data_IF_808882881172
#
_entry.id   IF_808882881172
#
_cell.length_a   1.000
_cell.length_b   1.000
_cell.length_c   1.000
_cell.angle_alpha   90.00
_cell.angle_beta   90.00
_cell.angle_gamma   90.00
#
_symmetry.space_group_name_H-M   'P 1'
#
loop_
_entity.id
_entity.type
_entity.pdbx_description
1 polymer ?
#
# COMPACT_ATOMS: atom_id res chain seq x y z
N UNK A 1 14.25 18.20 -12.33
CA UNK A 1 13.00 17.36 -13.06
C UNK A 1 11.76 17.99 -12.33
N UNK A 2 10.70 19.04 -12.93
CA UNK A 2 9.72 19.11 -12.13
C UNK A 2 8.72 18.05 -12.36
N UNK A 3 8.35 17.12 -11.12
CA UNK A 3 7.24 16.72 -10.55
C UNK A 3 6.02 17.50 -11.67
N UNK A 4 5.61 17.30 -12.25
CA UNK A 4 4.05 17.11 -13.19
C UNK A 4 3.32 17.11 -12.01
N UNK A 5 3.06 17.31 -10.30
CA UNK A 5 1.98 16.77 -9.83
C UNK A 5 0.80 17.24 -10.36
N UNK A 6 0.03 15.88 -11.21
CA UNK A 6 -1.23 16.11 -11.26
C UNK A 6 -1.63 15.95 -10.41
N UNK A 7 -3.16 16.62 -11.25
CA UNK A 7 -3.98 16.33 -9.46
C UNK A 7 -4.46 15.42 -9.20
N UNK A 8 -5.22 15.25 -8.40
CA UNK A 8 -6.12 13.99 -7.80
C UNK A 8 -7.36 14.06 -8.63
N UNK A 9 -7.98 12.86 -9.38
CA UNK A 9 -8.93 12.55 -10.29
C UNK A 9 -10.00 12.06 -9.24
N UNK A 10 -10.88 13.25 -9.56
CA UNK A 10 -11.73 13.19 -8.06
C UNK A 10 -13.68 12.25 -9.14
N UNK A 11 -14.07 11.30 -8.12
CA UNK A 11 -15.22 10.77 -9.04
C UNK A 11 -16.21 11.29 -9.02
N UNK A 12 -16.51 12.21 -8.25
CA UNK A 12 -18.00 13.17 -8.18
C UNK A 12 -17.77 14.57 -7.72
N UNK A 13 -18.77 15.42 -8.04
CA UNK A 13 -18.47 16.92 -7.79
C UNK A 13 -18.71 16.70 -6.08
N UNK A 14 -17.49 17.65 -5.38
CA UNK A 14 -17.61 17.77 -3.94
C UNK A 14 -16.83 16.68 -3.50
N UNK A 15 -16.05 15.38 -4.02
CA UNK A 15 -15.98 14.72 -3.62
C UNK A 15 -13.91 15.48 -2.85
N UNK A 16 -13.93 16.56 -3.37
CA UNK A 16 -12.85 17.03 -2.92
C UNK A 16 -12.56 17.86 -1.55
N UNK A 17 -14.14 18.30 -1.82
CA UNK A 17 -14.15 18.65 0.18
C UNK A 17 -14.43 17.99 0.92
N UNK A 18 -15.09 16.48 0.77
CA UNK A 18 -14.99 15.41 1.64
C UNK A 18 -13.98 14.63 1.96
N UNK A 19 -12.95 14.91 0.86
CA UNK A 19 -11.57 14.37 1.17
C UNK A 19 -11.25 14.83 1.94
N UNK A 20 -10.98 16.57 1.94
CA UNK A 20 -9.94 17.38 2.55
C UNK A 20 -10.85 17.63 4.23
N UNK A 21 -12.06 17.49 4.77
CA UNK A 21 -12.92 17.44 5.90
C UNK A 21 -12.16 15.90 6.57
N UNK A 22 -11.89 14.98 5.84
CA UNK A 22 -11.68 13.66 6.74
C UNK A 22 -10.43 13.27 5.73
N UNK A 23 -9.05 14.15 6.78
CA UNK A 23 -7.89 13.72 5.69
C UNK A 23 -7.30 12.28 6.84
N UNK A 24 -7.03 11.41 5.59
CA UNK A 24 -6.45 9.83 6.26
C UNK A 24 -5.75 9.95 7.29
N UNK A 25 -4.87 10.87 7.63
CA UNK A 25 -4.01 10.95 8.64
C UNK A 25 -4.12 10.96 9.91
N UNK A 26 -5.56 11.72 10.08
CA UNK A 26 -6.58 11.77 11.39
C UNK A 26 -7.38 10.80 11.76
N UNK A 27 -7.45 10.10 10.48
CA UNK A 27 -8.81 8.84 10.59
C UNK A 27 -7.66 7.57 10.75
N UNK A 28 -6.35 7.64 10.39
CA UNK A 28 -5.43 6.91 11.06
C UNK A 28 -5.04 6.81 12.65
N UNK A 29 -5.31 8.19 13.10
CA UNK A 29 -4.83 8.31 14.64
C UNK A 29 -6.00 7.75 15.33
N UNK A 30 -7.11 8.18 14.86
CA UNK A 30 -8.38 7.92 15.83
C UNK A 30 -8.85 6.40 15.80
N UNK A 31 -8.38 5.37 14.55
CA UNK A 31 -8.55 4.63 14.30
C UNK A 31 -7.74 3.30 15.39
N UNK A 32 -6.37 4.09 15.41
CA UNK A 32 -5.31 3.06 16.67
C UNK A 32 -5.86 3.53 17.59
N UNK A 33 -6.39 4.78 18.30
CA UNK A 33 -6.27 5.06 19.64
C UNK A 33 -7.84 4.22 19.76
N UNK A 34 -8.93 3.83 19.21
CA UNK A 34 -10.05 2.83 19.40
C UNK A 34 -9.71 1.47 19.08
N UNK A 35 -8.49 1.12 18.71
CA UNK A 35 -8.17 -0.41 18.64
C UNK A 35 -7.58 -0.69 19.62
N UNK A 36 -6.74 0.44 20.33
CA UNK A 36 -5.95 0.09 20.90
C UNK A 36 -6.17 0.44 22.24
N UNK A 37 -7.41 0.91 22.45
CA UNK A 37 -8.49 0.59 23.99
C UNK A 37 -9.18 -1.25 24.30
N UNK A 38 -9.32 -1.59 23.30
CA UNK A 38 -10.31 -2.95 22.90
C UNK A 38 -9.53 -4.06 22.93
N UNK A 39 -8.51 -3.88 22.82
CA UNK A 39 -7.30 -5.06 22.82
C UNK A 39 -7.45 -6.33 21.91
N UNK A 40 -7.94 -5.79 20.48
CA UNK A 40 -8.77 -5.67 19.14
C UNK A 40 -7.93 -6.93 18.80
N UNK A 41 -8.37 -8.44 18.67
CA UNK A 41 -7.59 -9.40 18.52
C UNK A 41 -7.80 -9.45 16.81
N UNK A 42 -6.78 -10.27 16.13
CA UNK A 42 -6.96 -11.01 14.60
C UNK A 42 -7.10 -12.68 14.54
N UNK A 43 -7.59 -13.57 13.99
CA UNK A 43 -7.45 -14.62 13.80
C UNK A 43 -6.29 -15.04 12.32
N UNK A 44 -5.18 -15.43 12.32
CA UNK A 44 -4.60 -16.03 11.03
C UNK A 44 -5.22 -17.27 10.87
N UNK A 45 -5.96 -16.80 9.71
CA UNK A 45 -5.81 -17.99 8.38
C UNK A 45 -5.52 -18.23 7.25
N UNK A 46 -4.60 -19.12 6.83
CA UNK A 46 -4.29 -18.98 6.02
C UNK A 46 -3.08 -18.28 5.29
N UNK A 47 -3.47 -17.48 4.83
CA UNK A 47 -3.18 -16.49 3.67
C UNK A 47 -3.46 -14.81 3.69
N UNK A 48 -4.71 -14.50 5.02
CA UNK A 48 -4.98 -13.81 5.28
C UNK A 48 -5.42 -13.59 6.89
N UNK A 49 -5.79 -12.71 7.40
CA UNK A 49 -6.07 -12.35 9.14
C UNK A 49 -7.65 -11.91 9.26
N UNK A 50 -8.30 -12.44 10.08
CA UNK A 50 -9.97 -12.08 10.01
C UNK A 50 -9.72 -11.03 11.62
N UNK A 51 -9.95 -10.21 11.16
CA UNK A 51 -9.92 -8.89 12.85
C UNK A 51 -11.80 -8.85 12.85
N UNK A 52 -11.68 -9.64 14.07
CA UNK A 52 -13.42 -8.99 14.92
C UNK A 52 -13.73 -8.19 15.46
N UNK A 53 -14.40 -7.34 14.69
CA UNK A 53 -14.20 -5.78 15.71
C UNK A 53 -15.92 -5.40 15.45
N UNK A 54 -16.04 -4.34 16.46
CA UNK A 54 -17.30 -3.56 16.73
C UNK A 54 -17.39 -2.71 15.89
N UNK A 55 -18.93 -2.31 15.50
CA UNK A 55 -19.33 -1.30 14.03
C UNK A 55 -18.25 -0.79 13.71
N UNK A 56 -18.57 0.61 14.83
CA UNK A 56 -18.06 2.25 15.32
C UNK A 56 -16.27 1.93 14.51
N UNK A 57 -15.96 0.79 15.09
CA UNK A 57 -14.49 0.55 14.91
C UNK A 57 -14.38 -0.17 13.01
N UNK A 58 -14.93 -0.95 12.76
CA UNK A 58 -15.52 -1.22 11.24
C UNK A 58 -15.50 -0.22 10.55
N UNK A 59 -16.28 1.17 10.62
CA UNK A 59 -16.35 2.36 10.13
C UNK A 59 -15.02 2.66 9.69
N UNK A 60 -14.39 2.93 11.15
CA UNK A 60 -12.99 3.60 11.00
C UNK A 60 -11.69 2.73 10.13
N UNK A 61 -12.26 1.45 10.03
CA UNK A 61 -10.88 0.80 9.43
C UNK A 61 -11.50 1.43 7.88
N UNK A 62 -13.05 1.07 7.62
CA UNK A 62 -13.42 1.20 6.05
C UNK A 62 -12.95 3.03 5.85
N UNK A 63 -12.83 3.61 6.50
CA UNK A 63 -12.49 5.04 6.73
C UNK A 63 -11.26 4.96 6.38
N UNK A 64 -10.24 4.55 6.93
CA UNK A 64 -8.98 4.45 6.53
C UNK A 64 -8.17 3.37 5.97
N UNK A 65 -9.49 2.62 4.90
CA UNK A 65 -9.23 1.59 3.55
C UNK A 65 -8.09 0.53 4.32
N UNK A 66 -8.58 0.13 5.25
CA UNK A 66 -7.90 -1.18 6.19
C UNK A 66 -8.95 -2.49 5.71
N UNK A 67 -8.36 -3.60 5.06
CA UNK A 67 -8.91 -4.55 4.64
C UNK A 67 -10.40 -4.64 4.05
N UNK A 68 -11.13 -5.42 4.05
CA UNK A 68 -12.27 -5.47 3.06
C UNK A 68 -13.23 -6.13 4.61
N UNK A 69 -14.58 -5.64 4.76
CA UNK A 69 -15.61 -6.19 4.96
C UNK A 69 -16.05 -7.73 4.91
N UNK A 70 -15.85 -8.95 5.19
CA UNK A 70 -16.88 -9.88 5.19
C UNK A 70 -18.17 -9.42 5.71
N UNK A 71 -19.30 -10.48 4.74
CA UNK A 71 -20.59 -10.74 5.22
C UNK A 71 -21.07 -11.66 6.25
N UNK A 72 -21.47 -11.06 7.31
CA UNK A 72 -21.56 -12.60 8.14
C UNK A 72 -23.28 -12.23 8.89
N UNK A 73 -23.81 -13.38 9.01
CA UNK A 73 -25.32 -13.17 9.21
C UNK A 73 -25.17 -12.51 10.77
N UNK A 74 -24.05 -13.09 11.45
CA UNK A 74 -24.32 -11.94 12.88
C UNK A 74 -24.60 -10.68 12.98
N UNK A 75 -24.94 -9.63 13.86
CA UNK A 75 -25.53 -8.37 13.84
C UNK A 75 -24.54 -7.53 14.86
N UNK A 76 -24.07 -8.38 15.89
CA UNK A 76 -22.74 -8.06 17.08
C UNK A 76 -21.62 -7.36 16.77
N UNK A 77 -21.02 -8.43 16.21
CA UNK A 77 -19.32 -7.84 15.15
C UNK A 77 -19.33 -8.17 13.88
N UNK A 78 -18.46 -7.55 13.24
CA UNK A 78 -18.51 -7.18 12.61
C UNK A 78 -16.86 -7.64 11.58
N UNK A 79 -16.95 -8.70 10.58
CA UNK A 79 -15.59 -9.38 10.45
C UNK A 79 -14.69 -8.31 9.34
N UNK A 80 -13.61 -8.45 9.54
CA UNK A 80 -12.52 -7.71 8.70
C UNK A 80 -11.77 -8.38 7.97
N UNK A 81 -11.54 -8.83 6.85
CA UNK A 81 -10.46 -9.41 6.03
C UNK A 81 -9.32 -8.52 5.92
N UNK A 82 -8.19 -9.12 6.32
CA UNK A 82 -7.03 -8.05 6.41
C UNK A 82 -6.04 -9.00 5.22
N UNK A 83 -5.56 -8.15 4.31
CA UNK A 83 -4.10 -8.93 4.10
C UNK A 83 -2.78 -9.06 4.74
N UNK A 84 -1.70 -9.39 4.46
CA UNK A 84 -0.39 -10.02 5.40
C UNK A 84 -0.05 -8.55 5.64
N UNK A 85 -0.13 -7.68 4.86
CA UNK A 85 0.86 -6.43 4.69
C UNK A 85 0.03 -5.44 5.90
N UNK A 86 -1.47 -5.38 5.30
CA UNK A 86 -2.18 -4.91 6.35
C UNK A 86 -2.28 -5.36 7.98
N UNK A 87 -2.40 -6.36 8.08
CA UNK A 87 -2.61 -7.17 9.28
C UNK A 87 -0.92 -6.55 10.16
N UNK A 88 0.17 -7.35 9.50
CA UNK A 88 1.03 -6.48 10.09
C UNK A 88 1.68 -5.05 10.01
N UNK A 89 0.92 -4.18 9.42
CA UNK A 89 0.74 -2.29 9.37
C UNK A 89 0.17 -2.28 11.00
N UNK A 90 -1.32 -2.72 11.00
CA UNK A 90 -2.23 -2.70 12.44
C UNK A 90 -0.85 -3.46 13.38
N UNK A 91 -0.57 -4.24 13.49
CA UNK A 91 0.64 -4.89 14.41
C UNK A 91 1.40 -4.42 14.47
N UNK A 92 2.64 -3.77 13.64
CA UNK A 92 3.93 -3.53 13.65
C UNK A 92 4.12 -1.60 14.05
N UNK A 93 3.20 -1.08 13.14
CA UNK A 93 3.92 0.17 12.75
C UNK A 93 2.41 1.19 13.87
N UNK A 94 1.46 0.65 13.99
CA UNK A 94 0.34 1.41 14.86
C UNK A 94 0.42 0.64 15.88
N UNK A 95 0.57 -0.63 16.42
CA UNK A 95 0.83 -1.22 17.94
C UNK A 95 -0.77 -1.19 18.10
N UNK A 96 -2.10 -1.92 17.22
CA UNK A 96 -3.22 -1.35 18.05
C UNK A 96 -3.89 -2.68 17.51
N UNK A 97 -3.62 -3.93 17.27
CA UNK A 97 -4.17 -5.03 16.95
C UNK A 97 -3.16 -6.26 17.45
N UNK A 98 -3.61 -7.05 18.43
CA UNK A 98 -2.52 -8.34 18.68
C UNK A 98 -3.32 -9.63 17.66
N UNK A 99 -2.35 -10.66 16.82
CA UNK A 99 -2.82 -11.70 16.33
C UNK A 99 -2.31 -13.02 16.99
N UNK A 100 -3.61 -13.94 16.96
CA UNK A 100 -3.67 -15.35 16.83
C UNK A 100 -3.33 -16.33 16.31
N UNK A 101 -3.00 -17.63 16.47
CA UNK A 101 -3.20 -18.42 15.13
C UNK A 101 -3.40 -20.17 16.26
N UNK A 102 -4.71 -20.36 15.44
CA UNK A 102 -5.22 -21.42 16.65
C UNK A 102 -5.69 -21.34 17.57
N UNK A 103 -6.00 -20.24 18.31
CA UNK A 103 -6.85 -19.91 19.76
C UNK A 103 -5.42 -19.90 20.62
N UNK A 104 -4.00 -19.69 19.81
CA UNK A 104 -2.22 -18.93 20.44
C UNK A 104 -2.55 -17.97 20.10
N UNK A 105 -2.45 -16.62 21.02
CA UNK A 105 -1.93 -15.19 21.08
C UNK A 105 -0.48 -15.52 20.33
N UNK A 106 -0.38 -14.84 19.15
CA UNK A 106 1.43 -15.07 18.91
C UNK A 106 1.30 -13.55 19.55
N UNK A 107 2.43 -13.57 20.90
CA UNK A 107 2.64 -12.83 21.58
C UNK A 107 3.82 -12.10 20.52
N UNK A 108 4.62 -12.36 20.29
CA UNK A 108 5.53 -11.58 19.72
C UNK A 108 5.24 -11.19 18.03
N UNK A 109 5.97 -10.17 17.73
CA UNK A 109 5.79 -9.45 16.26
C UNK A 109 7.03 -10.11 15.62
N UNK A 110 7.81 -11.14 15.88
CA UNK A 110 8.42 -12.19 15.48
C UNK A 110 7.96 -13.30 15.07
N UNK A 111 7.01 -13.80 15.85
CA UNK A 111 6.12 -15.22 15.36
C UNK A 111 5.18 -15.27 14.09
N UNK A 112 4.22 -13.85 14.29
CA UNK A 112 3.77 -13.27 13.23
C UNK A 112 4.11 -13.28 11.86
N UNK A 113 5.66 -12.46 12.12
CA UNK A 113 6.76 -11.95 10.58
C UNK A 113 6.86 -13.92 10.26
N UNK A 114 7.43 -14.45 11.02
CA UNK A 114 7.88 -16.09 10.22
C UNK A 114 6.98 -16.78 10.09
N UNK A 115 5.65 -16.59 10.57
CA UNK A 115 4.69 -17.13 10.01
C UNK A 115 3.98 -16.72 8.40
N UNK A 116 3.92 -15.28 8.31
CA UNK A 116 3.64 -14.56 7.27
C UNK A 116 4.73 -15.17 5.82
N UNK A 117 5.83 -14.98 6.58
CA UNK A 117 7.36 -15.21 5.77
C UNK A 117 7.08 -16.88 5.15
N UNK A 118 7.11 -17.69 6.15
CA UNK A 118 6.79 -18.83 5.65
C UNK A 118 5.96 -19.37 4.60
N UNK A 119 4.54 -18.63 4.53
CA UNK A 119 3.52 -18.94 3.30
C UNK A 119 3.89 -18.07 2.38
N UNK A 120 4.33 -16.95 2.52
CA UNK A 120 5.15 -16.24 1.58
C UNK A 120 6.38 -15.17 1.61
N UNK A 121 7.44 -15.95 1.01
CA UNK A 121 8.45 -15.58 1.03
C UNK A 121 8.81 -13.98 0.43
N UNK A 122 8.22 -13.98 -0.19
CA UNK A 122 8.42 -12.29 -0.78
C UNK A 122 7.71 -11.37 0.49
N UNK A 123 7.55 -11.38 1.47
CA UNK A 123 6.25 -10.95 2.49
C UNK A 123 6.96 -9.56 3.15
N UNK A 124 9.00 -9.82 3.46
CA UNK A 124 9.05 -8.98 3.97
C UNK A 124 9.90 -8.06 2.70
N UNK A 125 9.68 -7.70 1.74
CA UNK A 125 9.81 -7.00 0.92
C UNK A 125 8.18 -6.24 0.00
N UNK A 126 7.32 -7.04 0.65
CA UNK A 126 5.91 -6.39 -0.13
C UNK A 126 5.56 -5.85 1.27
N UNK A 127 5.78 -5.97 1.86
CA UNK A 127 5.77 -5.18 3.69
C UNK A 127 6.26 -4.16 3.60
N UNK A 128 7.50 -3.59 3.29
CA UNK A 128 8.59 -3.01 3.06
C UNK A 128 8.16 -2.05 2.08
N UNK A 129 7.60 -2.24 1.08
CA UNK A 129 7.08 -1.30 -0.01
C UNK A 129 5.77 -0.41 0.31
N UNK A 130 4.85 -1.39 0.68
CA UNK A 130 3.38 -1.23 1.30
C UNK A 130 3.80 0.05 3.11
N UNK A 131 4.61 -0.16 3.76
CA UNK A 131 4.52 0.93 4.66
C UNK A 131 5.49 1.84 4.06
N UNK A 132 6.02 2.03 3.02
CA UNK A 132 7.09 3.00 2.45
C UNK A 132 6.03 4.11 2.12
N UNK A 133 4.95 3.71 1.01
CA UNK A 133 3.65 4.01 0.78
C UNK A 133 2.87 4.65 1.78
N UNK A 134 2.68 3.95 2.71
CA UNK A 134 1.71 4.08 3.67
C UNK A 134 2.53 5.40 4.94
N UNK A 135 3.64 5.26 4.76
CA UNK A 135 4.02 6.51 5.62
C UNK A 135 3.94 7.69 4.82
N UNK A 136 3.70 7.37 3.32
CA UNK A 136 3.82 8.92 2.74
C UNK A 136 1.66 8.99 2.70
N UNK A 137 1.10 8.60 3.24
CA UNK A 137 -0.27 8.72 3.17
C UNK A 137 -0.81 8.32 1.92
N UNK A 138 -0.22 7.12 1.28
CA UNK A 138 -1.28 6.27 0.15
C UNK A 138 -1.66 5.73 0.92
N UNK A 139 -3.69 5.40 0.06
CA UNK A 139 -3.99 4.32 0.99
C UNK A 139 -4.00 3.22 -0.71
N UNK A 140 -3.55 2.34 0.11
CA UNK A 140 -3.22 0.63 -0.87
C UNK A 140 -4.39 -0.13 -0.96
N UNK A 141 -4.72 -0.89 -1.94
CA UNK A 141 -5.61 -1.50 -2.32
C UNK A 141 -4.76 -3.13 -2.84
N UNK A 142 -5.66 -4.29 -2.86
CA UNK A 142 -4.86 -5.07 -3.82
C UNK A 142 -4.98 -4.97 -5.69
N UNK A 143 -3.85 -4.91 -6.20
CA UNK A 143 -3.47 -4.95 -7.48
C UNK A 143 -3.82 -5.73 -8.58
N UNK A 144 -4.59 -6.85 -8.00
CA UNK A 144 -4.38 -7.77 -8.87
C UNK A 144 -5.81 -7.52 -9.69
N UNK A 145 -6.91 -7.02 -9.59
CA UNK A 145 -7.32 -6.70 -10.95
C UNK A 145 -6.86 -6.01 -11.99
N UNK A 146 -5.76 -5.29 -12.26
CA UNK A 146 -5.11 -4.76 -13.06
C UNK A 146 -3.59 -5.00 -13.06
N UNK A 147 -3.30 -6.56 -12.84
CA UNK A 147 -2.42 -7.36 -12.86
C UNK A 147 -0.89 -6.41 -12.06
N UNK A 148 -1.05 -5.70 -11.25
CA UNK A 148 0.35 -5.54 -10.59
C UNK A 148 -0.04 -5.79 -9.20
N UNK A 149 0.92 -5.61 -7.59
CA UNK A 149 0.82 -5.51 -6.80
C UNK A 149 -0.12 -4.85 -6.30
N UNK A 150 -0.42 -3.62 -6.08
CA UNK A 150 -0.81 -2.65 -5.55
C UNK A 150 -1.45 -1.92 -6.46
N UNK A 151 -2.45 -1.25 -6.25
CA UNK A 151 -3.06 0.16 -6.15
C UNK A 151 -2.99 1.09 -5.24
N UNK A 152 -2.39 2.90 -5.86
CA UNK A 152 -1.97 3.31 -5.08
C UNK A 152 -3.07 5.23 -5.09
N UNK A 153 -4.22 5.02 -4.61
CA UNK A 153 -4.94 6.49 -4.42
C UNK A 153 -4.56 7.15 -3.36
N UNK A 154 -5.22 8.58 -3.76
CA UNK A 154 -4.39 9.66 -2.65
C UNK A 154 -5.35 9.89 -1.26
N UNK A 155 -6.83 9.63 -1.69
CA UNK A 155 -7.65 10.00 -0.38
C UNK A 155 -8.63 8.41 -1.01
N UNK A 156 -9.53 8.15 -0.17
CA UNK A 156 -10.82 7.03 -0.02
C UNK A 156 -10.92 6.82 -1.44
N UNK A 157 -11.03 5.50 -2.05
CA UNK A 157 -11.46 4.62 -3.70
C UNK A 157 -12.66 5.31 -3.86
N UNK A 158 -13.67 5.68 -3.00
CA UNK A 158 -15.39 6.38 -2.90
C UNK A 158 -14.83 7.31 -3.73
N UNK A 159 -13.93 8.31 -3.32
CA UNK A 159 -13.79 9.86 -3.97
C UNK A 159 -12.98 10.09 -4.84
N UNK A 160 -12.01 8.97 -5.22
CA UNK A 160 -10.72 9.35 -6.35
C UNK A 160 -10.79 8.28 -6.47
N UNK A 161 -10.11 8.45 -8.25
CA UNK A 161 -9.73 7.14 -8.89
C UNK A 161 -8.29 6.80 -8.15
N UNK A 162 -7.59 5.95 -8.25
CA UNK A 162 -6.57 5.14 -8.25
C UNK A 162 -5.53 5.88 -9.39
N UNK A 163 -3.87 6.58 -8.99
CA UNK A 163 -3.12 7.11 -9.55
C UNK A 163 -1.63 6.11 -10.21
N UNK A 164 -1.37 5.26 -9.21
CA UNK A 164 -0.75 4.28 -9.57
C UNK A 164 -1.17 2.75 -9.61
N UNK A 165 -0.92 2.14 -10.45
CA UNK A 165 -0.34 1.05 -10.73
C UNK A 165 0.66 0.22 -10.05
N UNK A 166 0.97 0.01 -8.95
CA UNK A 166 2.55 -0.42 -8.14
C UNK A 166 2.25 -1.75 -8.26
N UNK A 167 3.65 -1.80 -9.35
CA UNK A 167 5.09 -3.49 -9.24
C UNK A 167 6.24 -3.16 -8.05
N UNK A 168 6.22 -4.36 -7.05
CA UNK A 168 7.17 -4.27 -6.19
C UNK A 168 8.10 -4.99 -6.63
N UNK A 169 9.71 -4.69 -6.74
CA UNK A 169 10.99 -4.94 -7.26
C UNK A 169 11.89 -5.41 -6.22
N UNK A 170 12.17 -7.05 -6.10
CA UNK A 170 13.22 -7.44 -5.58
C UNK A 170 14.94 -7.58 -6.11
N UNK A 171 15.77 -7.79 -5.83
CA UNK A 171 16.55 -8.08 -6.53
C UNK A 171 16.81 -9.61 -7.43
N UNK A 172 15.69 -10.26 -6.70
CA UNK A 172 15.98 -11.83 -7.35
C UNK A 172 14.06 -11.91 -8.49
N UNK A 173 13.92 -10.62 -8.54
CA UNK A 173 12.54 -10.88 -9.03
C UNK A 173 12.24 -10.52 -11.03
N UNK A 174 11.85 -11.86 -11.27
CA UNK A 174 11.69 -12.31 -12.45
C UNK A 174 10.71 -10.74 -13.69
N UNK A 175 10.37 -10.19 -12.69
CA UNK A 175 9.09 -9.18 -13.76
C UNK A 175 9.95 -7.81 -14.49
N UNK A 176 9.15 -7.60 -15.34
CA UNK A 176 10.04 -6.22 -15.63
C UNK A 176 11.57 -6.77 -16.58
N UNK A 177 12.17 -7.68 -16.40
CA UNK A 177 13.50 -7.92 -17.19
C UNK A 177 13.69 -8.04 -18.57
N UNK A 178 12.74 -7.93 -19.42
CA UNK A 178 12.74 -7.54 -20.87
C UNK A 178 11.88 -6.35 -21.02
N UNK A 179 11.96 -5.87 -22.36
CA UNK A 179 11.52 -4.59 -22.86
C UNK A 179 9.81 -4.83 -23.33
N UNK A 180 9.71 -6.38 -23.74
CA UNK A 180 8.18 -6.36 -23.86
C UNK A 180 7.08 -6.82 -22.27
N UNK A 181 8.06 -6.94 -20.85
CA UNK A 181 7.04 -6.49 -19.88
C UNK A 181 6.99 -5.17 -19.77
N UNK A 182 7.77 -4.48 -19.59
CA UNK A 182 7.52 -3.21 -19.93
C UNK A 182 6.51 -2.38 -20.39
N UNK A 183 6.50 -3.06 -21.57
CA UNK A 183 5.86 -2.60 -21.95
C UNK A 183 4.12 -2.52 -22.01
N UNK A 184 3.96 -4.52 -21.87
CA UNK A 184 2.80 -4.82 -21.33
C UNK A 184 2.56 -3.69 -19.90
N UNK A 185 3.23 -3.63 -19.10
CA UNK A 185 2.73 -3.00 -18.00
C UNK A 185 2.54 -1.96 -18.08
N UNK A 186 3.19 -0.75 -18.86
CA UNK A 186 2.45 0.08 -19.47
C UNK A 186 1.44 -0.09 -19.61
N UNK A 187 1.15 -0.54 -21.01
CA UNK A 187 -0.43 -0.96 -21.71
C UNK A 187 -1.39 -0.57 -20.67
N UNK A 188 -1.13 -2.37 -19.71
CA UNK A 188 -2.24 -2.31 -18.61
C UNK A 188 -2.70 -1.04 -17.69
N UNK A 189 -1.88 -0.50 -17.28
CA UNK A 189 -1.47 0.51 -16.60
C UNK A 189 -2.45 1.92 -17.51
N UNK A 190 -2.27 2.33 -18.00
CA UNK A 190 -2.72 3.21 -19.25
C UNK A 190 -4.16 2.95 -19.83
N UNK A 191 -4.62 1.92 -20.13
CA UNK A 191 -5.33 1.53 -20.38
C UNK A 191 -7.04 1.67 -19.31
N UNK A 192 -6.52 2.02 -18.04
CA UNK A 192 -7.30 2.67 -16.95
C UNK A 192 -6.50 3.52 -16.53
N UNK A 193 -6.01 4.34 -17.26
CA UNK A 193 -5.57 5.95 -16.71
C UNK A 193 -4.78 5.50 -15.50
N UNK A 194 -3.77 4.72 -15.38
CA UNK A 194 -3.39 4.58 -13.96
C UNK A 194 -1.61 4.66 -14.78
N UNK A 195 -0.89 5.63 -13.78
CA UNK A 195 0.58 5.49 -14.27
C UNK A 195 1.47 4.40 -13.44
N UNK A 196 2.16 3.65 -13.94
CA UNK A 196 3.32 2.63 -13.49
C UNK A 196 4.24 3.23 -12.48
N UNK A 197 3.85 2.89 -11.37
CA UNK A 197 5.51 2.87 -10.14
C UNK A 197 5.60 1.91 -10.15
N UNK A 198 7.05 1.41 -10.35
CA UNK A 198 7.80 0.63 -10.12
C UNK A 198 8.56 0.76 -8.56
N UNK A 199 8.22 -0.08 -7.15
CA UNK A 199 9.52 0.11 -6.28
C UNK A 199 10.25 -0.56 -5.81
N UNK A 200 11.38 -0.52 -6.27
CA UNK A 200 13.13 -1.43 -5.84
C UNK A 200 13.13 -1.30 -3.99
N UNK A 201 12.94 -2.78 -3.89
CA UNK A 201 13.53 -2.49 -2.45
C UNK A 201 14.52 -3.42 -2.41
N UNK A 202 15.36 -2.53 -2.09
CA UNK A 202 17.37 -2.98 -2.15
C UNK A 202 17.38 -2.81 -0.75
N UNK A 203 18.45 -4.20 -0.61
CA UNK A 203 18.79 -4.73 0.85
C UNK A 203 19.59 -5.60 0.98
N UNK A 204 20.86 -5.45 1.92
CA UNK A 204 21.54 -6.96 2.45
C UNK A 204 20.57 -8.45 2.68
N UNK A 205 20.56 -8.66 1.40
CA UNK A 205 19.86 -10.47 1.99
C UNK A 205 20.08 -11.30 2.51
N UNK A 206 21.02 -11.36 3.99
CA UNK A 206 21.45 -12.35 4.33
C UNK A 206 20.32 -13.01 4.76
N UNK A 207 20.34 -14.29 4.93
CA UNK A 207 19.76 -15.33 4.72
C UNK A 207 18.36 -15.05 6.51
N UNK A 208 19.39 -15.62 7.47
CA UNK A 208 19.16 -15.41 8.71
C UNK A 208 18.35 -13.85 9.23
N UNK A 209 18.87 -12.34 8.81
CA UNK A 209 18.54 -11.03 9.56
C UNK A 209 16.85 -11.25 8.93
N UNK A 210 16.68 -11.91 7.75
CA UNK A 210 15.21 -11.68 7.44
C UNK A 210 14.31 -12.79 8.17
N UNK A 211 14.51 -13.09 9.25
CA UNK A 211 13.52 -13.25 10.15
C UNK A 211 13.43 -12.79 11.65
N UNK A 212 13.88 -11.75 11.30
CA UNK A 212 13.52 -10.50 12.38
C UNK A 212 12.56 -9.27 11.62
N UNK A 213 11.71 -8.61 12.17
CA UNK A 213 10.99 -7.70 11.33
C UNK A 213 12.11 -6.34 11.46
N UNK A 214 13.07 -6.04 12.32
CA UNK A 214 14.18 -5.22 12.28
C UNK A 214 14.57 -4.96 10.94
N UNK A 215 14.95 -6.33 10.27
CA UNK A 215 15.71 -6.11 8.99
C UNK A 215 15.35 -5.16 7.99
N UNK A 216 13.46 -4.69 7.93
CA UNK A 216 12.90 -3.53 7.54
C UNK A 216 13.82 -2.10 7.40
N UNK A 217 14.80 -1.99 8.55
CA UNK A 217 16.01 -0.88 8.88
C UNK A 217 16.79 -1.00 7.59
N UNK A 218 17.12 -1.98 7.17
CA UNK A 218 18.50 -2.53 6.24
C UNK A 218 17.94 -2.45 4.54
N UNK A 219 16.20 -2.03 4.64
CA UNK A 219 16.08 -1.85 3.18
C UNK A 219 15.93 -0.87 3.01
N UNK A 220 16.15 0.24 1.43
CA UNK A 220 15.92 1.04 0.98
C UNK A 220 14.74 0.69 -0.24
N UNK A 221 14.05 2.06 -0.21
CA UNK A 221 13.17 1.95 -1.56
C UNK A 221 12.83 3.04 -2.45
N UNK A 222 13.65 2.37 -3.68
CA UNK A 222 13.51 3.90 -4.88
C UNK A 222 12.38 3.65 -5.59
N UNK A 223 11.79 4.48 -5.87
CA UNK A 223 10.67 4.72 -6.90
C UNK A 223 10.80 5.11 -7.90
N UNK A 224 10.29 4.66 -9.01
CA UNK A 224 10.19 4.66 -10.59
C UNK A 224 9.03 4.91 -10.79
N UNK A 225 8.59 6.06 -11.69
CA UNK A 225 7.82 6.39 -12.88
C UNK A 225 8.05 6.00 -13.67
N UNK A 226 6.96 4.88 -14.58
CA UNK A 226 7.05 4.47 -15.98
C UNK A 226 6.27 5.07 -16.75
N UNK A 227 6.17 5.93 -17.80
CA UNK A 227 5.23 6.21 -18.50
C UNK A 227 5.60 6.09 -19.90
N UNK A 228 4.61 6.25 -20.99
CA UNK A 228 4.22 6.06 -22.08
C UNK A 228 5.38 7.07 -23.05
N UNK A 229 6.23 7.19 -23.53
CA UNK A 229 6.91 8.14 -24.09
C UNK A 229 5.65 8.66 -25.17
N UNK A 230 5.66 9.85 -25.13
CA UNK A 230 4.44 10.98 -26.10
C UNK A 230 5.48 11.70 -26.93
N UNK A 231 5.42 11.62 -28.60
CA UNK A 231 6.01 12.23 -29.05
C UNK A 231 5.91 13.71 -28.98
N UNK A 232 4.79 14.01 -28.72
CA UNK A 232 4.33 15.45 -28.61
C UNK A 232 5.34 16.45 -27.29
N UNK A 233 5.65 15.68 -26.69
CA UNK A 233 6.41 16.32 -25.29
C UNK A 233 8.18 16.86 -25.93
N UNK A 234 8.28 16.02 -26.92
CA UNK A 234 9.27 16.02 -27.26
C UNK A 234 9.39 17.03 -29.08
N UNK A 235 8.29 17.37 -29.08
CA UNK A 235 8.23 18.11 -30.88
C UNK A 235 8.97 19.71 -30.60
N UNK A 236 8.77 20.19 -29.39
CA UNK A 236 9.46 21.79 -29.22
C UNK A 236 10.21 21.91 -28.33
N UNK A 237 11.49 22.61 -28.32
CA UNK A 237 12.34 22.84 -27.03
C UNK A 237 11.33 23.74 -26.41
N UNK A 238 10.77 23.48 -25.17
CA UNK A 238 10.02 24.41 -24.43
C UNK A 238 10.90 25.59 -24.05
N UNK A 239 10.43 27.03 -24.48
CA UNK A 239 11.27 27.72 -23.87
C UNK A 239 11.72 28.63 -22.23
N UNK A 240 10.77 28.12 -22.01
CA UNK A 240 10.59 27.68 -20.32
C UNK A 240 11.84 27.57 -19.29
N UNK A 241 12.72 26.52 -20.20
CA UNK A 241 13.97 25.74 -19.65
C UNK A 241 15.18 26.63 -20.11
N UNK A 242 14.78 27.56 -20.89
CA UNK A 242 16.53 28.19 -21.72
C UNK A 242 16.43 29.92 -20.39
N UNK A 243 15.78 30.05 -19.62
CA UNK A 243 16.11 31.22 -18.79
C UNK A 243 16.24 31.11 -17.38
N UNK A 244 16.88 29.80 -17.51
CA UNK A 244 17.60 29.48 -16.16
C UNK A 244 18.92 28.98 -16.09
N UNK A 245 19.38 28.99 -17.37
CA UNK A 245 20.82 29.05 -17.50
C UNK A 245 21.53 29.94 -18.24
N UNK A 246 21.94 31.01 -17.58
CA UNK A 246 23.70 31.17 -17.66
C UNK A 246 23.61 32.18 -16.58
N UNK A 247 24.90 32.37 -16.07
CA UNK A 247 25.07 33.53 -14.66
C UNK A 247 26.26 34.89 -15.04
N UNK A 248 25.79 35.78 -14.79
CA UNK A 248 26.50 36.83 -14.26
C UNK A 248 25.55 37.79 -13.40
#
# INVERSE_FOLDING_TARGET
MQFNYMAPRWKWKGAEAKALAEPISKSVSELQLSLAETESSGTLSSSNVLLAVEPEQAELLDRCCFGRLVLSAEKVKKWIQLSFEEAFYLLYNLKCIKISLQGRCLENEVDTWLYMKSKRPNFPMFFKAYSHLRSKNWVLRSGLQYGVDFVAYRHHPSLVHSEYSVLVQSGDSDRLRVWSDIHCAVRLSGSVAKTLLTLYVNGKFKGEDLNLPVCLENFTVEEQTISRWSPELSREDNPQIQNKMLPM
#
